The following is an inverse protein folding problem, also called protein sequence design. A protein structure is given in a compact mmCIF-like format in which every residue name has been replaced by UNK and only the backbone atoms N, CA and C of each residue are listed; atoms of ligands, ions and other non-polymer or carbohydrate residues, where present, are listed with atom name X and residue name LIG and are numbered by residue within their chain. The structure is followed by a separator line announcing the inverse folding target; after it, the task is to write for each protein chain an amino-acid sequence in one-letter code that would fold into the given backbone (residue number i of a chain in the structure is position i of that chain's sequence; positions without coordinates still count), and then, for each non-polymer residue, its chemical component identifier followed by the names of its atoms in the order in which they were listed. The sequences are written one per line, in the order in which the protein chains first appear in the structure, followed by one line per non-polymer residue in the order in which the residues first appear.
data_IF_672190364870
#
_entry.id   IF_672190364870
#
_cell.length_a   1.000
_cell.length_b   1.000
_cell.length_c   1.000
_cell.angle_alpha   90.00
_cell.angle_beta   90.00
_cell.angle_gamma   90.00
#
_symmetry.space_group_name_H-M   'P 1'
#
loop_
_entity.id
_entity.type
_entity.pdbx_description
1 polymer ?
#
# COMPACT_ATOMS: atom_id res chain seq x y z
N UNK A 1 -71.57 37.15 14.02
CA UNK A 1 -71.68 37.47 12.77
C UNK A 1 -69.78 37.48 12.30
N UNK A 2 -68.81 36.42 12.14
CA UNK A 2 -68.90 35.83 10.96
C UNK A 2 -67.35 37.17 9.83
N UNK A 3 -66.83 35.89 9.28
CA UNK A 3 -66.04 35.08 8.89
C UNK A 3 -64.50 35.59 7.56
N UNK A 4 -63.74 34.90 7.68
CA UNK A 4 -63.02 34.97 6.61
C UNK A 4 -62.22 36.24 5.59
N UNK A 5 -61.30 35.94 4.53
CA UNK A 5 -59.96 35.05 4.83
C UNK A 5 -59.05 36.12 3.67
N UNK A 6 -57.84 35.63 3.54
CA UNK A 6 -57.22 35.65 2.32
C UNK A 6 -55.46 35.85 2.39
N UNK A 7 -54.40 35.39 2.19
CA UNK A 7 -53.77 34.93 1.49
C UNK A 7 -52.58 35.66 1.16
N UNK A 8 -51.17 35.86 1.45
CA UNK A 8 -50.40 36.68 0.12
C UNK A 8 -49.04 35.95 0.95
N UNK A 9 -48.13 35.10 0.13
CA UNK A 9 -47.03 34.75 0.50
C UNK A 9 -45.61 35.70 -0.29
N UNK A 10 -44.62 35.40 0.03
CA UNK A 10 -43.12 35.23 -0.35
C UNK A 10 -42.19 35.38 0.64
N UNK A 11 -41.68 34.26 1.06
CA UNK A 11 -40.53 33.06 0.45
C UNK A 11 -39.22 34.10 0.41
N UNK A 12 -38.14 33.18 1.55
CA UNK A 12 -37.29 34.02 1.37
C UNK A 12 -36.21 32.82 2.55
N UNK A 13 -36.34 31.31 2.39
CA UNK A 13 -35.50 30.76 3.27
C UNK A 13 -34.02 30.65 2.40
N UNK A 14 -33.21 31.39 3.28
CA UNK A 14 -31.64 31.24 3.13
C UNK A 14 -31.48 30.08 4.10
N UNK A 15 -31.44 28.73 3.33
CA UNK A 15 -30.61 28.14 3.40
C UNK A 15 -29.83 27.37 2.03
N UNK A 16 -28.77 28.06 2.01
CA UNK A 16 -27.89 28.16 0.99
C UNK A 16 -26.91 27.35 0.85
N UNK A 17 -26.99 26.58 2.20
CA UNK A 17 -25.87 25.44 2.11
C UNK A 17 -26.46 23.64 1.83
N UNK A 18 -27.60 23.73 1.50
CA UNK A 18 -28.23 22.23 0.47
C UNK A 18 -28.78 22.05 -0.68
N UNK A 19 -27.87 23.63 -1.16
CA UNK A 19 -28.04 23.31 -2.95
C UNK A 19 -27.42 22.53 -3.65
N UNK A 20 -27.54 21.29 -4.56
CA UNK A 20 -27.37 20.86 -5.76
C UNK A 20 -25.69 21.56 -6.27
N UNK A 21 -25.29 22.79 -5.79
CA UNK A 21 -24.08 23.68 -6.17
C UNK A 21 -23.29 23.59 -5.33
N UNK A 22 -23.28 23.50 -3.89
CA UNK A 22 -22.66 23.31 -2.50
C UNK A 22 -22.49 22.09 -2.66
N UNK A 23 -23.03 20.73 -2.82
CA UNK A 23 -22.11 19.29 -3.26
C UNK A 23 -21.26 19.67 -4.35
N UNK A 24 -21.59 20.53 -5.62
CA UNK A 24 -20.93 20.36 -6.16
C UNK A 24 -18.55 20.68 -6.16
N UNK A 25 -19.36 21.89 -5.19
CA UNK A 25 -17.65 22.45 -4.29
C UNK A 25 -17.21 21.26 -3.98
N UNK A 26 -17.64 20.32 -3.47
CA UNK A 26 -16.30 19.22 -2.99
C UNK A 26 -16.32 18.13 -4.22
N UNK A 27 -16.82 18.48 -5.14
CA UNK A 27 -16.51 17.22 -6.12
C UNK A 27 -14.92 18.08 -7.16
N UNK A 28 -14.35 19.54 -6.81
CA UNK A 28 -13.21 19.99 -6.95
C UNK A 28 -11.92 20.03 -5.93
N UNK A 29 -12.39 19.11 -5.07
CA UNK A 29 -11.49 19.17 -3.78
C UNK A 29 -10.66 17.99 -3.48
N UNK A 30 -10.45 16.84 -4.53
CA UNK A 30 -10.43 15.71 -3.92
C UNK A 30 -8.45 15.49 -3.28
N UNK A 31 -7.98 16.89 -3.43
CA UNK A 31 -6.59 16.65 -2.85
C UNK A 31 -5.85 16.83 -1.71
N UNK A 32 -6.64 17.32 -0.94
CA UNK A 32 -5.87 17.76 0.24
C UNK A 32 -6.14 16.90 1.55
N UNK A 33 -6.02 15.92 1.66
CA UNK A 33 -6.37 15.13 2.99
C UNK A 33 -5.79 13.81 3.51
N UNK A 34 -4.71 13.80 2.76
CA UNK A 34 -3.90 11.69 2.47
C UNK A 34 -2.43 11.61 4.29
N UNK A 35 -2.65 12.82 4.86
CA UNK A 35 -1.70 12.79 5.68
C UNK A 35 -2.24 12.18 7.02
N UNK A 36 -3.60 12.31 7.78
CA UNK A 36 -4.29 11.89 8.89
C UNK A 36 -4.58 10.28 8.92
N UNK A 37 -3.93 9.08 8.72
CA UNK A 37 -4.56 7.86 8.09
C UNK A 37 -4.18 6.78 9.53
N UNK A 38 -4.63 7.40 10.68
CA UNK A 38 -4.97 6.99 11.60
C UNK A 38 -5.66 7.69 12.43
N UNK A 39 -6.81 8.50 11.73
CA UNK A 39 -8.06 9.26 12.40
C UNK A 39 -8.99 8.92 11.60
N UNK A 40 -9.19 8.51 10.54
CA UNK A 40 -10.67 8.60 9.48
C UNK A 40 -11.74 7.44 10.90
N UNK A 41 -12.97 8.08 10.74
CA UNK A 41 -13.54 6.58 10.59
C UNK A 41 -14.03 5.75 9.78
N UNK A 42 -14.18 4.41 10.20
CA UNK A 42 -14.07 2.66 9.52
C UNK A 42 -14.88 3.05 7.85
N UNK A 43 -15.79 4.46 8.07
CA UNK A 43 -16.92 4.21 7.34
C UNK A 43 -16.05 5.06 6.09
N UNK A 44 -15.07 6.35 6.47
CA UNK A 44 -14.42 6.70 5.20
C UNK A 44 -13.33 5.98 4.37
N UNK A 45 -12.60 5.47 5.19
CA UNK A 45 -11.98 4.41 4.69
C UNK A 45 -12.14 3.30 4.28
N UNK A 46 -13.84 2.89 4.05
CA UNK A 46 -14.50 1.69 3.33
C UNK A 46 -14.74 2.63 2.31
N UNK A 47 -15.09 3.47 2.55
CA UNK A 47 -15.82 4.69 0.85
C UNK A 47 -14.21 4.82 -0.35
N UNK A 48 -13.14 5.36 0.41
CA UNK A 48 -11.84 5.51 -0.75
C UNK A 48 -11.19 3.95 -0.99
N UNK A 49 -11.86 2.70 0.02
CA UNK A 49 -11.28 1.97 -0.30
C UNK A 49 -11.95 0.99 -1.25
N UNK A 50 -13.62 1.10 -1.59
CA UNK A 50 -14.80 0.64 -2.39
C UNK A 50 -14.46 1.26 -3.58
N UNK A 51 -14.10 2.78 -4.13
CA UNK A 51 -13.66 3.80 -4.90
C UNK A 51 -12.62 3.38 -5.35
N UNK A 52 -11.48 2.72 -5.38
CA UNK A 52 -10.24 2.30 -5.24
C UNK A 52 -10.43 0.74 -6.34
N UNK A 53 -10.96 0.14 -5.15
CA UNK A 53 -11.28 -1.06 -6.08
C UNK A 53 -12.54 -1.29 -7.28
N UNK A 54 -13.25 -0.27 -7.05
CA UNK A 54 -14.26 0.17 -8.23
C UNK A 54 -13.38 0.32 -9.05
N UNK A 55 -12.75 1.12 -9.63
CA UNK A 55 -11.52 1.63 -10.57
C UNK A 55 -10.67 1.21 -10.67
N UNK A 56 -10.46 -0.56 -10.31
CA UNK A 56 -9.97 -1.96 -10.84
C UNK A 56 -8.59 -1.35 -10.27
N UNK A 57 -8.58 -1.07 -9.03
CA UNK A 57 -7.10 -0.75 -8.24
C UNK A 57 -6.83 -1.52 -6.89
N UNK A 58 -6.91 -3.68 -7.24
CA UNK A 58 -6.85 -4.13 -6.23
C UNK A 58 -5.01 -4.17 -5.08
N UNK A 59 -5.16 -4.04 -4.09
CA UNK A 59 -4.21 -4.07 -2.96
C UNK A 59 -3.25 -4.77 -3.67
N UNK A 60 -3.38 -6.01 -4.12
CA UNK A 60 -2.55 -7.07 -4.64
C UNK A 60 -2.37 -6.99 -5.20
N UNK A 61 -2.68 -6.58 -6.71
CA UNK A 61 -2.17 -6.10 -8.00
C UNK A 61 -1.05 -4.78 -7.36
N UNK A 62 -1.13 -3.88 -6.64
CA UNK A 62 -0.34 -2.76 -5.96
C UNK A 62 0.90 -3.47 -5.50
N UNK A 63 0.90 -4.67 -4.52
CA UNK A 63 2.25 -5.66 -4.38
C UNK A 63 2.88 -6.32 -5.47
N UNK A 64 2.12 -6.87 -6.53
CA UNK A 64 2.83 -7.54 -7.65
C UNK A 64 3.45 -6.75 -8.14
N UNK A 65 2.69 -5.29 -8.73
CA UNK A 65 3.59 -4.33 -9.20
C UNK A 65 4.79 -4.13 -8.39
N UNK A 66 4.96 -3.93 -7.10
CA UNK A 66 6.20 -3.37 -6.03
C UNK A 66 7.35 -4.74 -6.51
N UNK A 67 6.70 -5.53 -6.46
CA UNK A 67 7.45 -6.94 -6.63
C UNK A 67 8.37 -6.98 -8.04
N UNK A 68 7.61 -6.57 -9.11
CA UNK A 68 8.62 -6.67 -10.36
C UNK A 68 9.55 -5.16 -10.25
N UNK A 69 9.46 -3.97 -9.63
CA UNK A 69 10.13 -3.37 -9.36
C UNK A 69 11.20 -3.27 -8.64
N UNK A 70 10.53 -4.31 -7.27
CA UNK A 70 12.34 -4.54 -6.32
C UNK A 70 13.21 -5.18 -7.34
N UNK A 71 12.37 -6.76 -7.81
CA UNK A 71 13.53 -7.65 -8.65
C UNK A 71 14.05 -6.67 -10.09
N UNK A 72 13.51 -5.78 -10.24
CA UNK A 72 14.19 -4.97 -11.48
C UNK A 72 15.86 -4.62 -10.89
N UNK A 73 15.19 -3.72 -9.66
CA UNK A 73 16.28 -2.72 -9.11
C UNK A 73 17.54 -4.05 -8.25
N UNK A 74 17.12 -5.38 -8.17
CA UNK A 74 18.09 -6.36 -7.58
C UNK A 74 18.51 -6.61 -8.41
N UNK A 75 17.99 -7.19 -9.79
CA UNK A 75 19.08 -7.60 -11.58
C UNK A 75 19.88 -6.35 -11.66
N UNK A 76 19.54 -5.23 -11.49
CA UNK A 76 20.36 -4.00 -11.46
C UNK A 76 21.42 -3.67 -10.83
N UNK A 77 21.36 -4.00 -9.17
CA UNK A 77 22.36 -4.16 -8.29
C UNK A 77 23.40 -5.01 -8.87
N UNK A 78 23.15 -6.14 -8.78
CA UNK A 78 24.15 -7.60 -8.82
C UNK A 78 24.83 -7.38 -10.83
N UNK A 79 24.20 -6.52 -11.82
CA UNK A 79 24.77 -6.15 -12.69
C UNK A 79 26.01 -4.99 -12.54
N UNK A 80 25.77 -4.14 -11.73
CA UNK A 80 26.85 -2.72 -11.11
C UNK A 80 27.79 -3.68 -11.16
N UNK A 81 28.89 -3.18 -11.87
CA UNK A 81 29.98 -3.30 -11.60
C UNK A 81 30.54 -2.74 -10.77
N UNK A 82 32.05 -2.81 -9.56
CA UNK A 82 32.40 -2.92 -8.27
C UNK A 82 32.94 -1.42 -8.37
N UNK A 83 33.27 -0.81 -9.72
CA UNK A 83 33.86 0.38 -9.97
C UNK A 83 33.30 1.38 -10.61
N UNK A 84 31.83 1.09 -9.70
CA UNK A 84 30.83 1.97 -10.42
C UNK A 84 29.46 2.47 -8.75
N UNK A 85 30.62 2.83 -7.66
CA UNK A 85 30.31 2.59 -6.07
C UNK A 85 28.93 3.66 -6.19
N UNK A 86 28.85 4.85 -6.56
CA UNK A 86 28.12 6.15 -7.08
C UNK A 86 26.74 4.88 -7.19
N UNK A 87 26.78 4.44 -8.30
CA UNK A 87 25.21 3.30 -8.73
C UNK A 87 25.25 2.66 -7.70
N UNK A 88 25.78 1.76 -7.50
CA UNK A 88 25.51 0.74 -6.17
C UNK A 88 24.63 1.93 -5.21
N UNK A 89 25.51 2.66 -4.37
CA UNK A 89 24.53 3.69 -3.61
C UNK A 89 22.78 3.97 -3.89
N UNK A 90 22.84 4.31 -5.20
CA UNK A 90 21.80 4.87 -5.56
C UNK A 90 20.48 3.57 -5.60
N UNK A 91 21.14 2.69 -5.84
CA UNK A 91 20.17 1.95 -6.38
C UNK A 91 19.54 1.29 -5.04
N UNK A 92 20.95 0.60 -4.13
CA UNK A 92 20.36 0.32 -2.76
C UNK A 92 19.44 1.30 -2.25
N UNK A 93 19.43 2.89 -2.25
CA UNK A 93 18.55 3.77 -1.66
C UNK A 93 17.35 3.68 -2.18
N UNK A 94 16.95 3.20 -3.29
CA UNK A 94 15.94 3.11 -4.09
C UNK A 94 15.35 1.54 -3.85
N UNK A 95 16.13 0.69 -3.78
CA UNK A 95 15.63 -0.75 -3.11
C UNK A 95 15.21 -0.47 -1.49
N UNK A 96 15.43 0.28 -0.54
CA UNK A 96 15.34 0.15 0.75
C UNK A 96 14.33 0.83 1.11
N UNK A 97 14.24 2.20 0.09
CA UNK A 97 12.59 2.90 0.31
C UNK A 97 11.46 1.86 -0.34
N UNK A 98 11.25 1.47 -1.33
CA UNK A 98 10.72 0.35 -2.15
C UNK A 98 10.08 -0.72 -1.10
N UNK A 99 11.55 -1.53 -0.81
CA UNK A 99 11.39 -2.67 0.02
C UNK A 99 10.54 -2.17 1.39
N UNK A 100 10.75 -1.16 1.70
CA UNK A 100 10.30 -0.46 3.58
C UNK A 100 8.32 0.02 2.99
N UNK A 101 8.39 0.30 1.97
CA UNK A 101 6.81 0.83 1.76
C UNK A 101 5.92 -0.11 1.47
N UNK A 102 6.64 -1.59 0.78
CA UNK A 102 5.82 -2.62 0.40
C UNK A 102 6.22 -3.76 2.07
N UNK A 103 7.19 -4.14 2.51
CA UNK A 103 6.99 -4.50 3.88
C UNK A 103 6.16 -4.12 4.94
N UNK A 104 5.47 -2.57 4.88
CA UNK A 104 4.89 -1.87 5.87
C UNK A 104 3.20 -2.21 5.37
N UNK A 105 3.24 -2.32 4.13
CA UNK A 105 1.72 -2.95 3.67
C UNK A 105 1.64 -4.20 3.85
N UNK A 106 2.40 -4.86 3.71
CA UNK A 106 2.36 -6.35 3.99
C UNK A 106 2.12 -6.52 5.43
N UNK A 107 2.96 -6.30 6.10
CA UNK A 107 3.00 -6.57 7.82
C UNK A 107 2.19 -5.79 8.37
N UNK A 108 1.38 -4.99 8.21
CA UNK A 108 0.43 -3.99 8.63
C UNK A 108 -1.03 -4.56 8.37
N UNK A 109 -1.18 -5.12 7.12
CA UNK A 109 -2.48 -5.35 6.35
C UNK A 109 -2.30 -6.86 5.86
N UNK A 110 -1.91 -7.05 5.00
CA UNK A 110 -1.77 -8.37 4.50
C UNK A 110 -1.47 -9.59 5.52
N UNK A 111 -0.57 -9.48 6.45
CA UNK A 111 -0.25 -10.98 6.72
C UNK A 111 -1.08 -11.43 7.92
N UNK A 112 -1.37 -10.04 8.82
CA UNK A 112 -2.86 -9.81 9.83
C UNK A 112 -4.14 -10.67 9.27
N UNK A 113 -4.49 -10.75 7.93
CA UNK A 113 -5.58 -10.91 6.93
C UNK A 113 -5.23 -12.74 6.42
N UNK A 114 -4.07 -13.06 5.94
CA UNK A 114 -3.49 -13.70 5.68
C UNK A 114 -3.81 -14.99 7.08
N UNK A 115 -3.19 -14.71 8.30
CA UNK A 115 -3.09 -15.12 9.61
C UNK A 115 -4.87 -15.51 10.11
N UNK A 116 -5.94 -14.42 10.07
CA UNK A 116 -6.93 -14.54 10.24
C UNK A 116 -8.29 -14.96 9.41
N UNK A 117 -8.29 -14.64 8.28
CA UNK A 117 -8.91 -14.97 7.48
C UNK A 117 -8.57 -15.94 6.55
N UNK A 118 -7.41 -16.15 5.62
CA UNK A 118 -7.30 -17.43 4.67
C UNK A 118 -6.67 -18.42 6.09
N UNK A 119 -6.53 -18.36 7.23
CA UNK A 119 -6.25 -19.31 8.23
C UNK A 119 -4.94 -19.69 8.11
N UNK A 120 -3.68 -19.05 7.82
CA UNK A 120 -2.56 -19.15 7.45
C UNK A 120 -1.49 -18.78 8.17
N UNK A 121 -1.50 -19.20 9.41
CA UNK A 121 -0.70 -18.61 10.50
C UNK A 121 0.57 -18.76 10.37
N UNK A 122 1.11 -20.08 10.02
CA UNK A 122 2.41 -20.68 9.91
C UNK A 122 3.24 -19.77 8.62
N UNK A 123 2.33 -19.60 7.70
CA UNK A 123 2.86 -18.76 6.24
C UNK A 123 2.96 -17.37 6.86
N UNK A 124 2.60 -16.21 7.51
CA UNK A 124 2.45 -15.22 7.91
C UNK A 124 3.19 -15.16 8.86
N UNK A 125 3.46 -16.36 9.87
CA UNK A 125 5.12 -16.29 10.28
C UNK A 125 6.06 -15.76 9.68
N UNK A 126 6.11 -17.13 9.06
CA UNK A 126 6.94 -17.25 7.98
C UNK A 126 7.70 -16.28 7.12
N UNK A 127 6.58 -15.58 6.28
CA UNK A 127 6.86 -13.88 6.26
C UNK A 127 7.15 -13.19 7.17
N UNK A 128 6.97 -12.87 7.60
CA UNK A 128 7.44 -11.78 9.06
C UNK A 128 8.88 -12.30 9.17
N UNK A 129 9.24 -13.54 8.86
CA UNK A 129 10.79 -13.59 9.14
C UNK A 129 11.32 -13.83 8.56
N UNK A 130 11.17 -13.49 7.20
CA UNK A 130 11.99 -13.56 5.79
C UNK A 130 12.16 -12.17 5.83
N UNK A 131 10.91 -11.58 5.80
CA UNK A 131 11.09 -9.80 6.26
C UNK A 131 12.01 -9.22 7.04
N UNK A 132 12.14 -9.89 8.05
CA UNK A 132 13.54 -10.08 9.03
C UNK A 132 14.91 -10.07 8.57
N UNK A 133 14.88 -10.98 7.55
CA UNK A 133 16.44 -11.23 7.33
C UNK A 133 16.39 -10.68 6.20
N UNK A 134 16.08 -9.90 5.18
CA UNK A 134 15.95 -8.66 4.21
C UNK A 134 16.33 -7.80 5.13
N UNK A 135 15.76 -7.15 6.24
CA UNK A 135 16.43 -6.23 6.67
C UNK A 135 17.58 -6.40 6.99
N UNK A 136 17.85 -7.13 7.61
CA UNK A 136 19.54 -7.73 7.94
C UNK A 136 20.17 -7.49 6.88
N UNK A 137 20.15 -8.28 5.45
CA UNK A 137 20.72 -8.03 4.28
C UNK A 137 20.98 -6.19 4.03
N UNK A 138 19.92 -5.58 3.89
CA UNK A 138 19.64 -4.43 3.84
C UNK A 138 20.74 -3.66 4.78
N UNK A 139 20.98 -4.14 5.70
CA UNK A 139 21.79 -3.45 7.21
C UNK A 139 23.20 -3.79 6.53
N UNK A 140 23.28 -4.78 5.96
CA UNK A 140 24.82 -5.05 5.85
C UNK A 140 25.19 -4.98 4.21
N UNK A 141 24.28 -4.42 3.62
CA UNK A 141 24.87 -3.59 2.28
C UNK A 141 24.99 -2.38 2.70
N UNK A 142 24.63 -1.62 3.13
CA UNK A 142 24.82 -0.48 3.96
C UNK A 142 26.16 -0.33 4.61
N UNK A 143 26.06 -0.76 5.27
CA UNK A 143 27.24 -1.02 6.37
C UNK A 143 28.71 -1.60 5.50
N UNK A 144 28.69 -2.68 4.14
CA UNK A 144 29.61 -2.85 3.13
C UNK A 144 29.78 -1.33 2.23
N UNK A 145 31.34 -1.55 2.17
CA UNK A 145 31.80 -0.18 1.01
C UNK A 145 31.29 -0.45 -0.28
N UNK A 146 30.72 -0.19 -0.84
CA UNK A 146 30.25 -0.23 -2.44
C UNK A 146 30.95 -1.12 -3.52
N UNK A 147 32.30 -0.43 -3.23
CA UNK A 147 33.46 -1.26 -4.15
C UNK A 147 34.08 -2.53 -3.17
N UNK A 148 33.83 -2.97 -2.19
CA UNK A 148 34.24 -3.80 -1.50
C UNK A 148 33.29 -5.46 -2.46
N UNK A 149 34.38 -6.47 -2.62
CA UNK A 149 33.40 -7.72 -3.52
C UNK A 149 32.33 -8.55 -2.41
N UNK A 150 32.54 -8.13 -1.14
CA UNK A 150 31.85 -8.51 -0.36
C UNK A 150 30.18 -8.26 -0.62
N UNK A 151 30.21 -6.79 -1.16
CA UNK A 151 28.90 -6.20 -1.24
C UNK A 151 28.22 -7.12 -2.45
N UNK A 152 28.91 -7.50 -3.42
CA UNK A 152 27.80 -8.27 -4.55
C UNK A 152 27.22 -9.78 -3.91
N UNK A 153 28.55 -10.25 -3.15
CA UNK A 153 27.66 -11.38 -2.30
C UNK A 153 26.57 -11.70 -1.52
N UNK A 154 26.30 -10.09 -0.35
CA UNK A 154 25.38 -9.91 0.01
C UNK A 154 23.89 -9.42 -0.99
N UNK A 155 24.07 -9.16 -1.95
CA UNK A 155 23.40 -8.37 -2.62
C UNK A 155 22.80 -9.77 -3.65
N UNK A 156 23.66 -10.56 -4.13
CA UNK A 156 23.00 -12.06 -4.47
C UNK A 156 22.29 -12.81 -3.63
N UNK A 157 22.54 -12.66 -2.53
CA UNK A 157 21.69 -13.33 -1.67
C UNK A 157 20.36 -12.86 -1.00
N UNK A 158 20.36 -11.15 -0.84
CA UNK A 158 19.28 -10.60 -0.63
C UNK A 158 18.23 -10.88 -1.71
N UNK A 159 18.91 -10.78 -2.98
CA UNK A 159 18.38 -11.22 -4.29
C UNK A 159 17.21 -12.73 -4.12
N UNK A 160 17.88 -13.38 -3.79
CA UNK A 160 17.66 -14.88 -3.56
C UNK A 160 16.15 -15.18 -2.72
N UNK A 161 16.82 -14.48 -1.59
CA UNK A 161 15.47 -14.35 -0.69
C UNK A 161 14.18 -13.77 -1.09
N UNK A 162 14.46 -12.34 -1.50
CA UNK A 162 13.10 -11.23 -1.86
C UNK A 162 12.70 -12.52 -3.28
N UNK A 163 13.22 -13.17 -4.25
CA UNK A 163 12.52 -14.26 -5.11
C UNK A 163 12.13 -15.07 -4.64
N UNK A 164 12.03 -15.33 -3.85
CA UNK A 164 11.67 -16.77 -2.68
C UNK A 164 10.42 -16.62 -2.00
N UNK A 165 10.65 -15.47 -1.86
CA UNK A 165 9.30 -14.59 -0.97
C UNK A 165 8.53 -14.25 -1.87
N UNK A 166 8.59 -13.76 -2.76
CA UNK A 166 7.60 -13.21 -3.91
C UNK A 166 7.06 -14.21 -4.78
N UNK A 167 7.60 -15.66 -5.06
CA UNK A 167 7.00 -16.55 -5.45
C UNK A 167 6.09 -17.40 -4.37
N UNK A 168 6.77 -17.03 -3.13
CA UNK A 168 5.57 -17.72 -2.10
C UNK A 168 4.20 -17.14 -2.14
N UNK A 169 4.25 -15.57 -2.06
CA UNK A 169 2.98 -15.09 -1.83
C UNK A 169 2.84 -14.64 -3.22
N UNK A 170 3.20 -14.98 -4.37
CA UNK A 170 2.10 -14.80 -5.41
C UNK A 170 1.62 -15.84 -5.86
N UNK A 171 2.11 -17.17 -5.60
CA UNK A 171 1.47 -18.80 -6.13
C UNK A 171 0.83 -18.89 -4.74
N UNK A 172 0.69 -18.75 -3.51
CA UNK A 172 0.12 -19.54 -2.41
C UNK A 172 -0.54 -18.37 -2.00
N UNK A 173 0.14 -17.70 -1.32
CA UNK A 173 -0.89 -16.61 -0.21
C UNK A 173 -1.76 -15.35 -0.62
N UNK A 174 -1.43 -15.02 -1.73
CA UNK A 174 -2.24 -13.74 -2.42
C UNK A 174 -3.47 -15.03 -3.09
N UNK A 175 -3.41 -15.78 -3.58
CA UNK A 175 -4.63 -16.17 -3.91
C UNK A 175 -5.48 -17.22 -2.90
N UNK A 176 -4.99 -17.56 -1.71
CA UNK A 176 -5.59 -18.09 -0.72
C UNK A 176 -6.26 -16.70 -0.35
N UNK A 177 -5.56 -15.71 0.04
CA UNK A 177 -6.08 -14.45 0.45
C UNK A 177 -7.59 -13.60 -0.26
N UNK A 178 -6.94 -14.19 -1.66
CA UNK A 178 -7.95 -13.57 -2.55
C UNK A 178 -9.74 -14.40 -2.28
N UNK A 179 -9.47 -15.52 -2.26
CA UNK A 179 -10.46 -16.51 -1.87
C UNK A 179 -10.99 -16.76 -0.75
N UNK A 180 -10.72 -15.85 0.40
CA UNK A 180 -10.70 -15.76 1.58
C UNK A 180 -11.67 -14.35 2.19
N UNK A 181 -11.86 -13.62 1.60
CA UNK A 181 -12.05 -12.50 1.27
C UNK A 181 -13.61 -12.19 0.32
N UNK A 182 -14.84 -11.29 1.21
CA UNK A 182 -15.50 -10.52 0.06
C UNK A 182 -15.28 -9.23 -0.75
N UNK A 183 -16.01 -8.83 -1.70
CA UNK A 183 -15.89 -7.60 -1.94
C UNK A 183 -15.28 -6.26 -0.87
N UNK A 184 -16.09 -6.07 0.11
CA UNK A 184 -16.54 -5.62 0.89
C UNK A 184 -14.80 -5.43 1.67
N UNK A 185 -14.46 -6.84 2.52
CA UNK A 185 -13.28 -6.98 3.06
C UNK A 185 -11.75 -6.61 1.91
N UNK A 186 -11.85 -7.15 0.82
CA UNK A 186 -10.83 -6.45 -0.37
C UNK A 186 -11.12 -5.65 -0.62
N UNK A 187 -11.98 -4.49 -0.07
CA UNK A 187 -12.02 -3.26 -0.81
C UNK A 187 -11.21 -2.21 0.64
N UNK A 188 -11.02 -2.99 1.43
CA UNK A 188 -10.79 -2.70 3.04
C UNK A 188 -9.19 -2.60 2.94
N UNK A 189 -8.93 -4.06 2.23
CA UNK A 189 -7.86 -4.42 2.35
C UNK A 189 -6.89 -3.43 1.33
N UNK A 190 -7.25 -3.18 -0.19
CA UNK A 190 -6.55 -2.23 -0.78
C UNK A 190 -6.61 -1.07 -0.44
N UNK A 191 -7.88 -0.50 0.18
CA UNK A 191 -7.43 0.55 1.26
C UNK A 191 -6.62 0.44 2.15
N UNK A 192 -6.22 0.04 2.50
CA UNK A 192 -4.76 0.03 3.67
C UNK A 192 -3.81 -0.31 2.75
N UNK A 193 -3.18 -1.13 2.07
CA UNK A 193 -2.54 -1.06 1.08
C UNK A 193 -1.52 0.26 0.67
N UNK A 194 -2.94 0.96 0.19
CA UNK A 194 -2.64 2.10 -0.86
C UNK A 194 -2.06 3.38 0.30
N UNK A 195 -2.83 3.18 2.14
CA UNK A 195 -2.43 4.29 3.12
C UNK A 195 -0.87 4.07 3.35
N UNK A 196 -1.07 2.48 3.96
CA UNK A 196 0.54 2.77 4.27
C UNK A 196 1.29 2.69 3.45
N UNK A 197 1.60 2.15 2.51
CA UNK A 197 2.33 2.64 1.40
C UNK A 197 2.83 4.56 0.75
N UNK A 198 2.04 4.82 0.94
CA UNK A 198 1.73 6.76 1.44
C UNK A 198 2.61 7.14 2.51
N UNK A 199 2.41 5.96 3.43
CA UNK A 199 3.56 6.70 4.75
C UNK A 199 5.12 6.76 4.60
N UNK A 200 5.34 5.78 3.16
CA UNK A 200 7.00 6.25 2.81
C UNK A 200 6.76 6.48 1.88
N UNK A 201 6.41 6.35 0.79
CA UNK A 201 6.43 7.26 -0.61
C UNK A 201 6.24 8.84 -0.66
#
# INVERSE_FOLDING_TARGET
MARYSGAGYSHGDDTGWLSARGLAMMAGGAALALVASRLLPPVVAQLAGTARHAAGRDGIDALIDDHRHIQSLLVEMVQTPMDAPGRRTQLLLRLKRRLAAHAMAEEDVVYPLLHDQARKEEDAKHLYGEHAEMKMHLFDLEQTPKDDPRWLAVALDLKRIVDGHIRQEEEIDFPALRNSLDDGQTAIMSGGVAREKALIL
#
